data_IF_738503782173
#
_entry.id   IF_738503782173
#
_cell.length_a   1.000
_cell.length_b   1.000
_cell.length_c   1.000
_cell.angle_alpha   90.00
_cell.angle_beta   90.00
_cell.angle_gamma   90.00
#
_symmetry.space_group_name_H-M   'P 1'
#
loop_
_entity.id
_entity.type
_entity.pdbx_description
1 polymer ?
#
# COMPACT_ATOMS: atom_id res chain seq x y z
N UNK A 1 8.65 -4.49 16.10
CA UNK A 1 8.22 -4.69 14.88
C UNK A 1 8.04 -5.53 13.85
N UNK A 2 6.98 -6.71 13.39
CA UNK A 2 7.00 -7.53 12.24
C UNK A 2 7.47 -6.93 10.65
N UNK A 3 7.75 -7.58 10.36
CA UNK A 3 8.18 -7.36 8.52
C UNK A 3 7.90 -8.30 7.72
N UNK A 4 7.27 -8.42 7.07
CA UNK A 4 6.92 -9.61 5.81
C UNK A 4 7.06 -9.18 4.63
N UNK A 5 8.20 -10.13 3.81
CA UNK A 5 8.52 -9.62 2.73
C UNK A 5 8.65 -11.24 1.96
N UNK A 6 8.32 -11.21 0.55
CA UNK A 6 7.72 -12.03 -0.70
C UNK A 6 9.04 -12.05 -1.87
N UNK A 7 9.33 -12.95 -2.07
CA UNK A 7 10.54 -13.27 -3.22
C UNK A 7 9.90 -13.47 -4.50
N UNK A 8 10.18 -13.27 -5.36
CA UNK A 8 9.54 -13.46 -6.95
C UNK A 8 10.02 -15.06 -7.69
N UNK A 9 10.37 -16.11 -6.63
CA UNK A 9 9.98 -17.18 -6.39
C UNK A 9 9.15 -17.73 -5.61
N UNK A 10 8.11 -16.80 -5.35
CA UNK A 10 7.30 -17.71 -4.28
C UNK A 10 7.31 -17.97 -3.22
N UNK A 11 8.70 -17.59 -2.76
CA UNK A 11 8.64 -17.60 -0.90
C UNK A 11 8.37 -16.35 -0.21
N UNK A 12 7.80 -16.50 1.13
CA UNK A 12 7.49 -15.36 1.54
C UNK A 12 8.44 -15.55 3.15
N UNK A 13 8.64 -14.40 3.89
CA UNK A 13 9.81 -14.31 4.86
C UNK A 13 9.08 -13.49 5.74
N UNK A 14 9.16 -13.80 6.68
CA UNK A 14 8.69 -13.14 8.24
C UNK A 14 10.03 -12.74 9.17
N UNK A 15 10.16 -11.59 9.01
CA UNK A 15 11.23 -10.87 10.47
C UNK A 15 10.52 -10.46 11.25
N UNK A 16 11.10 -10.91 12.25
CA UNK A 16 10.90 -10.36 13.89
C UNK A 16 11.99 -9.23 14.21
N UNK A 17 11.54 -7.85 14.19
CA UNK A 17 13.04 -7.04 14.91
C UNK A 17 11.98 -6.78 16.49
N UNK A 18 13.37 -7.30 17.14
CA UNK A 18 13.55 -6.42 18.93
C UNK A 18 13.82 -5.38 18.67
N UNK A 19 13.09 -4.13 19.67
CA UNK A 19 12.95 -2.56 19.36
C UNK A 19 14.08 -2.20 20.72
N UNK A 20 14.24 -2.96 21.55
CA UNK A 20 15.36 -2.95 22.19
C UNK A 20 16.69 -3.87 22.13
N UNK A 21 17.17 -4.02 20.84
CA UNK A 21 18.23 -5.00 20.59
C UNK A 21 18.57 -4.55 18.96
N UNK A 22 18.61 -3.33 18.40
CA UNK A 22 18.32 -2.78 16.84
C UNK A 22 19.30 -3.82 15.91
N UNK A 23 20.44 -4.26 16.51
CA UNK A 23 21.38 -5.15 15.72
C UNK A 23 21.50 -6.71 15.60
N UNK A 24 19.89 -7.33 16.00
CA UNK A 24 20.08 -8.61 16.25
C UNK A 24 19.00 -8.43 15.02
N UNK A 25 19.42 -9.06 13.37
CA UNK A 25 18.49 -9.57 12.89
C UNK A 25 18.35 -10.99 12.57
N UNK A 26 17.59 -11.50 12.71
CA UNK A 26 17.21 -13.16 13.01
C UNK A 26 16.73 -13.61 12.38
N UNK A 27 17.06 -13.95 11.38
CA UNK A 27 16.51 -14.81 9.89
C UNK A 27 16.50 -16.63 10.13
N UNK A 28 15.03 -16.56 10.00
CA UNK A 28 14.99 -18.13 10.48
C UNK A 28 14.22 -19.34 9.22
N UNK A 29 14.59 -19.94 8.47
CA UNK A 29 14.10 -20.51 7.46
C UNK A 29 13.57 -21.89 7.94
N UNK A 30 12.75 -22.07 7.37
CA UNK A 30 11.74 -23.30 7.73
C UNK A 30 11.02 -23.71 7.02
N UNK A 31 11.65 -25.16 7.15
CA UNK A 31 11.07 -26.27 6.05
C UNK A 31 9.86 -26.84 6.56
N UNK A 32 8.52 -26.52 6.38
CA UNK A 32 7.40 -26.88 7.01
C UNK A 32 7.58 -28.00 6.51
N UNK A 33 7.64 -29.09 7.73
CA UNK A 33 7.25 -30.97 7.63
C UNK A 33 6.61 -30.66 8.83
N UNK A 34 5.99 -30.11 10.03
CA UNK A 34 5.00 -30.85 11.20
C UNK A 34 4.70 -29.64 11.69
N UNK A 35 3.21 -28.90 11.48
CA UNK A 35 3.08 -28.03 11.94
C UNK A 35 2.49 -27.83 13.60
N UNK A 36 3.27 -26.91 14.43
CA UNK A 36 2.69 -26.47 15.87
C UNK A 36 1.87 -25.62 15.46
N UNK A 37 0.46 -26.04 15.66
CA UNK A 37 -0.78 -25.42 15.66
C UNK A 37 -1.09 -24.61 16.89
N UNK A 38 0.15 -22.70 16.18
CA UNK A 38 -1.22 -21.91 16.54
C UNK A 38 -2.14 -22.03 15.28
N UNK A 39 -3.81 -21.58 15.75
CA UNK A 39 -4.43 -21.21 15.16
C UNK A 39 -4.00 -20.06 14.52
N UNK A 40 -3.91 -20.15 13.20
CA UNK A 40 -3.51 -19.33 11.98
C UNK A 40 -4.89 -19.47 11.00
N UNK A 41 -5.46 -18.92 11.45
CA UNK A 41 -6.47 -18.34 10.26
C UNK A 41 -6.10 -17.89 8.88
N UNK A 42 -5.98 -18.95 7.87
CA UNK A 42 -5.40 -18.07 6.75
C UNK A 42 -6.34 -18.10 5.84
N UNK A 43 -6.25 -16.64 5.24
CA UNK A 43 -7.56 -16.68 4.07
C UNK A 43 -6.59 -15.98 3.10
N UNK A 44 -6.22 -16.68 1.94
CA UNK A 44 -6.02 -16.46 0.38
C UNK A 44 -6.96 -15.82 -0.16
N UNK A 45 -6.56 -14.67 -0.76
CA UNK A 45 -7.29 -13.86 -1.75
C UNK A 45 -6.56 -14.22 -3.22
N UNK A 46 -6.82 -14.76 -4.16
CA UNK A 46 -6.27 -14.64 -6.09
C UNK A 46 -6.34 -13.65 -6.41
N UNK A 47 -5.01 -12.78 -6.80
CA UNK A 47 -5.42 -11.94 -8.12
C UNK A 47 -4.94 -13.05 -9.33
N UNK A 48 -5.59 -12.65 -10.27
CA UNK A 48 -4.69 -12.84 -11.78
C UNK A 48 -3.63 -13.33 -12.32
N UNK A 49 -3.23 -12.03 -11.79
CA UNK A 49 -1.67 -11.55 -12.17
C UNK A 49 -0.52 -11.26 -11.07
N UNK A 50 0.38 -11.27 -11.36
CA UNK A 50 1.24 -10.59 -10.05
C UNK A 50 1.35 -9.66 -8.82
N UNK A 51 1.44 -9.71 -7.68
CA UNK A 51 1.56 -8.93 -7.20
C UNK A 51 2.67 -8.31 -6.82
N UNK A 52 2.97 -6.53 -6.89
CA UNK A 52 4.37 -6.31 -6.94
C UNK A 52 4.69 -5.38 -5.70
N UNK A 53 3.80 -5.32 -4.85
CA UNK A 53 3.67 -4.49 -3.71
C UNK A 53 2.80 -4.89 -2.70
N UNK A 54 3.34 -5.15 -1.31
CA UNK A 54 1.94 -5.23 -0.34
C UNK A 54 2.64 -3.94 0.76
N UNK A 55 1.30 -3.83 1.46
CA UNK A 55 1.96 -2.12 2.41
C UNK A 55 0.64 -2.35 3.67
N UNK A 56 1.47 -2.65 4.67
CA UNK A 56 -0.14 -2.04 5.83
C UNK A 56 0.21 -0.37 5.93
N UNK A 57 -1.61 -0.14 6.37
CA UNK A 57 -1.80 1.11 6.30
C UNK A 57 -1.47 1.60 7.78
N UNK A 58 -0.51 2.24 7.94
CA UNK A 58 0.46 3.18 9.22
C UNK A 58 -0.33 3.05 10.61
N UNK A 59 -1.65 3.56 10.42
CA UNK A 59 -2.88 4.05 11.50
C UNK A 59 -3.98 2.80 11.78
N UNK A 60 -4.38 1.89 9.81
CA UNK A 60 -5.10 0.90 9.98
C UNK A 60 -4.70 0.00 10.68
N UNK A 61 -5.73 -0.25 12.19
CA UNK A 61 -5.62 -1.98 12.63
C UNK A 61 -6.34 -2.85 11.40
N UNK A 62 -5.52 -3.82 11.40
CA UNK A 62 -5.82 -4.68 10.04
C UNK A 62 -6.09 -4.54 8.53
N UNK A 63 -5.76 -3.20 8.36
CA UNK A 63 -5.85 -2.58 7.05
C UNK A 63 -4.66 -3.02 6.21
N UNK A 64 -4.84 -3.56 5.06
CA UNK A 64 -3.22 -3.27 3.83
C UNK A 64 -4.16 -3.18 2.74
N UNK A 65 -2.81 -2.63 2.05
CA UNK A 65 -3.21 -2.59 0.24
C UNK A 65 -1.91 -3.11 -0.74
N UNK A 66 -2.10 -3.93 -1.26
CA UNK A 66 -1.61 -3.96 -2.30
C UNK A 66 -1.54 -3.70 -4.07
N UNK A 67 -0.41 -3.45 -4.40
CA UNK A 67 -0.54 -2.82 -5.85
C UNK A 67 -0.15 -4.37 -6.76
N UNK A 68 -0.59 -4.53 -8.00
CA UNK A 68 -0.59 -5.51 -8.78
C UNK A 68 -0.78 -5.20 -10.12
N UNK A 69 0.37 -6.20 -10.78
CA UNK A 69 0.63 -6.17 -12.34
C UNK A 69 -0.39 -5.45 -12.70
N UNK A 70 -1.89 -6.06 -12.61
CA UNK A 70 -3.06 -6.16 -13.37
C UNK A 70 -3.40 -4.15 -13.22
N UNK A 71 -2.27 -3.29 -12.82
CA UNK A 71 -2.92 -1.95 -12.85
C UNK A 71 -3.50 -1.29 -11.29
N UNK A 72 -4.26 -2.69 -10.81
CA UNK A 72 -4.89 -2.16 -9.64
C UNK A 72 -4.18 -2.54 -8.42
N UNK A 73 -4.72 -1.28 -7.48
CA UNK A 73 -4.40 -0.76 -6.06
C UNK A 73 -5.98 -1.36 -5.43
N UNK A 74 -5.51 -2.13 -4.15
CA UNK A 74 -6.66 -3.35 -3.77
C UNK A 74 -6.55 -2.78 -2.41
N UNK A 75 -7.31 -2.78 -1.44
CA UNK A 75 -7.49 -1.64 -0.08
C UNK A 75 -7.84 -3.42 0.54
N UNK A 76 -7.23 -3.20 1.42
CA UNK A 76 -7.76 -4.80 2.71
C UNK A 76 -8.63 -4.74 3.71
N UNK A 77 -9.40 -5.04 4.57
CA UNK A 77 -9.78 -5.21 5.86
C UNK A 77 -9.94 -6.67 6.21
N UNK A 78 -8.76 -6.75 6.74
CA UNK A 78 -8.06 -8.69 7.19
C UNK A 78 -8.81 -9.10 8.96
N UNK A 79 -10.31 -8.09 9.15
CA UNK A 79 -11.01 -8.71 9.98
C UNK A 79 -12.14 -9.20 9.67
N UNK A 80 -12.03 -9.30 8.00
CA UNK A 80 -13.44 -9.81 7.38
C UNK A 80 -13.37 -11.65 7.19
N UNK A 81 -14.69 -11.61 7.93
CA UNK A 81 -14.25 -13.94 7.87
C UNK A 81 -14.68 -13.96 6.20
N UNK A 82 -14.27 -14.86 5.78
CA UNK A 82 -14.45 -15.62 4.75
C UNK A 82 -15.71 -16.25 4.46
N UNK A 83 -16.19 -16.40 5.71
CA UNK A 83 -17.70 -17.31 6.15
C UNK A 83 -19.18 -16.29 5.25
N UNK A 84 -18.22 -15.47 4.64
CA UNK A 84 -19.51 -14.30 4.21
C UNK A 84 -19.82 -14.22 2.67
N UNK A 85 -18.49 -15.35 2.56
CA UNK A 85 -17.89 -15.02 0.38
C UNK A 85 -19.30 -15.66 0.05
N UNK A 86 -20.81 -16.47 0.91
CA UNK A 86 -21.79 -16.63 -0.31
C UNK A 86 -22.45 -15.56 -0.95
N UNK A 87 -21.95 -14.44 -0.74
CA UNK A 87 -23.39 -13.64 -1.38
C UNK A 87 -22.19 -12.19 -1.43
N UNK A 88 -20.68 -11.95 -1.25
CA UNK A 88 -19.85 -11.35 -1.52
C UNK A 88 -18.47 -11.77 -1.67
N UNK A 89 -17.91 -12.14 -3.13
CA UNK A 89 -16.84 -13.09 -3.54
C UNK A 89 -15.78 -12.61 -2.84
N UNK A 90 -15.29 -11.07 -2.18
CA UNK A 90 -13.86 -10.63 -2.11
C UNK A 90 -13.77 -9.62 -0.79
N UNK A 91 -13.10 -9.83 0.17
CA UNK A 91 -12.99 -8.97 1.45
C UNK A 91 -12.52 -7.81 0.96
N UNK A 92 -12.17 -7.12 0.00
CA UNK A 92 -11.23 -5.85 -0.67
C UNK A 92 -12.49 -4.90 -0.43
N UNK A 93 -12.46 -3.99 0.45
CA UNK A 93 -12.44 -2.58 0.93
C UNK A 93 -13.31 -2.24 -0.89
N UNK A 94 -11.71 -1.45 -1.26
CA UNK A 94 -11.41 -0.50 -2.71
C UNK A 94 -10.76 -0.97 -3.11
N UNK A 95 -11.03 -0.59 -4.44
CA UNK A 95 -9.98 -0.60 -6.02
C UNK A 95 -9.84 0.53 -6.37
N UNK A 96 -8.63 0.55 -6.88
CA UNK A 96 -8.24 1.73 -7.73
C UNK A 96 -7.25 1.46 -9.18
N UNK A 97 -8.15 1.99 -9.98
CA UNK A 97 -7.14 1.96 -11.14
C UNK A 97 -5.76 2.53 -11.53
N UNK A 98 -4.93 2.49 -11.73
CA UNK A 98 -3.77 3.26 -12.09
C UNK A 98 -3.97 4.38 -13.79
N UNK A 99 -4.77 3.48 -14.27
CA UNK A 99 -4.91 4.07 -15.77
C UNK A 99 -4.10 3.53 -16.76
N UNK A 100 -3.22 2.51 -15.66
CA UNK A 100 -2.51 1.63 -17.36
C UNK A 100 -0.85 1.36 -16.39
N UNK A 101 -0.85 0.19 -16.53
CA UNK A 101 0.96 -0.65 -16.72
C UNK A 101 0.43 -0.96 -15.16
N UNK A 102 1.08 -1.87 -14.38
CA UNK A 102 1.50 -2.17 -13.42
C UNK A 102 1.92 -1.36 -12.08
N UNK A 103 1.24 -1.54 -11.36
CA UNK A 103 1.37 -1.09 -9.49
C UNK A 103 3.15 -1.55 -9.27
N UNK A 104 3.96 -1.26 -9.46
CA UNK A 104 5.42 -1.42 -9.11
C UNK A 104 5.92 -1.20 -7.65
N UNK A 105 5.44 -0.27 -6.95
CA UNK A 105 5.59 0.50 -5.81
C UNK A 105 4.54 1.34 -5.47
N UNK A 106 3.79 0.96 -4.11
CA UNK A 106 3.39 2.14 -3.46
C UNK A 106 3.47 2.48 -1.77
N UNK A 107 2.86 3.61 -1.62
CA UNK A 107 3.21 4.23 -0.42
C UNK A 107 1.99 4.68 0.71
N UNK A 108 1.48 4.41 1.83
CA UNK A 108 0.69 5.51 2.49
C UNK A 108 1.19 6.63 3.11
N UNK A 109 0.33 7.64 2.99
CA UNK A 109 0.59 8.91 3.52
C UNK A 109 -0.26 9.49 4.55
N UNK A 110 -0.11 9.48 6.13
CA UNK A 110 -0.72 9.67 7.32
C UNK A 110 -2.01 8.89 7.14
N UNK A 111 -1.72 7.20 6.93
CA UNK A 111 -2.76 6.66 6.69
C UNK A 111 -3.85 6.52 6.26
N UNK A 112 -3.97 8.01 5.21
CA UNK A 112 -5.34 8.35 4.56
C UNK A 112 -4.69 8.36 3.28
N UNK A 113 -4.14 8.81 2.66
CA UNK A 113 -3.60 8.52 0.83
C UNK A 113 -2.88 7.90 0.90
N UNK A 114 -3.29 7.24 -0.40
CA UNK A 114 -1.67 6.27 -0.82
C UNK A 114 -1.53 6.59 -2.70
N UNK A 115 -0.01 6.96 -2.00
CA UNK A 115 0.81 7.11 -3.22
C UNK A 115 1.63 6.24 -4.27
N UNK A 116 0.95 5.86 -5.58
CA UNK A 116 1.45 4.92 -6.53
C UNK A 116 2.55 5.15 -7.54
N UNK A 117 3.22 4.33 -7.98
CA UNK A 117 3.91 4.55 -9.09
C UNK A 117 3.62 3.11 -9.73
N UNK A 118 3.51 3.67 -10.91
CA UNK A 118 2.56 3.09 -12.14
C UNK A 118 3.36 2.80 -13.00
N UNK A 119 3.53 1.36 -14.08
CA UNK A 119 4.40 1.53 -14.93
C UNK A 119 4.48 2.50 -16.15
N UNK A 120 2.77 3.06 -16.95
CA UNK A 120 3.17 3.64 -17.99
C UNK A 120 2.16 4.85 -17.78
N UNK A 121 1.14 5.18 -16.31
CA UNK A 121 0.72 5.85 -15.69
C UNK A 121 1.88 7.07 -15.38
N UNK A 122 2.65 6.90 -14.34
CA UNK A 122 3.65 7.55 -14.28
C UNK A 122 3.36 7.59 -12.69
N UNK A 123 2.80 8.80 -11.41
CA UNK A 123 2.53 8.50 -10.59
C UNK A 123 1.36 9.06 -10.20
N UNK A 124 0.69 7.95 -8.57
CA UNK A 124 -0.79 8.59 -8.93
C UNK A 124 -1.06 8.98 -7.06
N UNK A 125 -2.00 9.80 -6.92
CA UNK A 125 -2.44 10.07 -5.65
C UNK A 125 -3.99 9.30 -5.38
N UNK A 126 -4.43 8.63 -4.43
CA UNK A 126 -5.26 8.11 -4.10
C UNK A 126 -5.63 8.59 -3.02
N UNK A 127 -7.12 8.87 -2.35
CA UNK A 127 -7.54 8.80 -1.44
C UNK A 127 -8.39 10.57 -1.30
N UNK A 128 -8.80 10.81 0.04
CA UNK A 128 -8.31 10.14 1.59
C UNK A 128 -9.59 8.59 0.98
N UNK A 129 -9.18 7.62 1.92
CA UNK A 129 -9.57 6.49 2.37
C UNK A 129 -9.59 6.75 3.67
N UNK A 130 -10.51 6.83 4.09
CA UNK A 130 -11.81 6.90 5.69
C UNK A 130 -11.91 5.87 6.17
N UNK A 131 -11.91 5.58 7.14
CA UNK A 131 -12.36 3.95 8.05
C UNK A 131 -13.80 3.87 7.82
N UNK A 132 -14.54 5.35 7.85
CA UNK A 132 -15.83 5.33 7.92
C UNK A 132 -16.84 4.85 6.81
N UNK A 133 -15.88 4.93 5.69
CA UNK A 133 -15.88 3.65 4.48
C UNK A 133 -16.36 2.62 4.24
N UNK A 134 -15.53 1.92 5.39
CA UNK A 134 -15.74 0.44 5.34
C UNK A 134 -17.15 -0.46 5.22
N UNK A 135 -18.33 0.30 5.25
CA UNK A 135 -19.88 -0.27 5.19
C UNK A 135 -19.98 -0.87 3.75
N UNK A 136 -19.80 -0.33 2.70
CA UNK A 136 -19.60 -0.73 1.59
C UNK A 136 -18.33 -1.56 1.25
N UNK A 137 -18.68 -2.82 0.28
CA UNK A 137 -17.75 -3.63 0.03
C UNK A 137 -17.24 -3.53 -1.68
N UNK A 138 -16.14 -3.98 -2.31
CA UNK A 138 -15.91 -3.51 -3.62
C UNK A 138 -15.84 -2.51 -4.00
N UNK A 139 -15.98 -1.53 -3.12
CA UNK A 139 -16.09 0.16 -4.16
C UNK A 139 -14.67 0.91 -4.90
N UNK A 140 -15.19 0.86 -6.43
CA UNK A 140 -14.30 1.47 -7.05
C UNK A 140 -13.57 3.04 -6.75
N UNK A 141 -12.48 3.57 -6.21
CA UNK A 141 -12.33 4.78 -6.12
C UNK A 141 -11.97 5.01 -7.19
N UNK A 142 -11.94 6.63 -7.76
CA UNK A 142 -11.33 7.36 -8.67
C UNK A 142 -9.85 7.65 -7.92
N UNK A 143 -8.62 7.76 -8.96
CA UNK A 143 -7.60 8.78 -8.23
C UNK A 143 -7.76 10.16 -8.48
N UNK A 144 -7.10 10.67 -7.23
CA UNK A 144 -7.53 11.48 -7.07
C UNK A 144 -6.30 12.90 -7.71
N UNK A 145 -5.37 12.19 -8.65
CA UNK A 145 -4.59 13.00 -9.44
C UNK A 145 -3.01 11.80 -10.00
N UNK A 146 -3.14 11.97 -11.10
CA UNK A 146 -1.82 11.61 -11.98
C UNK A 146 -0.68 13.30 -11.67
N UNK A 147 0.71 12.41 -11.72
CA UNK A 147 1.70 13.57 -11.49
C UNK A 147 3.25 12.82 -12.32
N UNK A 148 3.34 13.32 -13.24
CA UNK A 148 4.79 12.86 -13.96
C UNK A 148 4.11 11.46 -14.73
N UNK A 149 2.96 11.83 -15.33
CA UNK A 149 2.88 11.25 -16.53
C UNK A 149 3.70 10.69 -17.63
N UNK A 150 4.80 11.51 -17.63
CA UNK A 150 6.47 11.38 -18.65
C UNK A 150 7.58 10.60 -18.49
N UNK A 151 6.78 10.23 -17.18
CA UNK A 151 8.24 9.57 -16.66
C UNK A 151 8.34 7.71 -17.32
N UNK A 152 9.75 7.65 -17.69
CA UNK A 152 9.79 6.67 -18.48
C UNK A 152 9.68 5.63 -17.74
N UNK A 153 8.99 4.77 -17.24
CA UNK A 153 8.51 3.74 -16.23
C UNK A 153 8.50 4.45 -14.93
N UNK A 154 7.74 4.34 -14.17
CA UNK A 154 7.23 4.62 -12.61
C UNK A 154 7.71 3.36 -11.92
N UNK A 155 9.02 3.52 -11.06
CA UNK A 155 9.00 2.36 -10.29
C UNK A 155 9.25 2.71 -9.14
N UNK A 156 9.64 3.33 -8.03
CA UNK A 156 9.94 3.73 -6.93
C UNK A 156 9.16 4.83 -6.55
N UNK A 157 8.56 4.68 -4.94
CA UNK A 157 7.96 5.73 -4.47
C UNK A 157 8.10 5.93 -3.09
N UNK A 158 8.60 7.06 -2.88
CA UNK A 158 7.93 7.18 -0.82
C UNK A 158 8.15 8.51 -0.63
N UNK A 159 7.20 8.59 0.63
CA UNK A 159 7.11 10.17 1.15
C UNK A 159 7.18 10.12 2.90
N UNK A 160 7.50 11.34 3.16
CA UNK A 160 7.07 11.75 4.29
C UNK A 160 6.14 13.07 4.84
N UNK A 161 5.00 13.19 5.51
CA UNK A 161 4.66 14.41 6.10
C UNK A 161 5.42 15.24 6.27
N UNK A 162 5.23 16.60 5.58
CA UNK A 162 5.79 18.18 6.32
C UNK A 162 5.09 18.77 7.17
N UNK A 163 5.48 18.45 8.28
CA UNK A 163 4.44 19.19 9.96
C UNK A 163 5.27 20.51 10.24
N UNK A 164 4.96 21.37 9.16
CA UNK A 164 5.38 22.64 9.48
C UNK A 164 4.39 22.91 10.85
N UNK A 165 5.70 23.56 11.49
CA UNK A 165 5.01 24.15 12.84
C UNK A 165 4.00 25.01 12.65
N UNK A 166 3.66 25.76 11.29
CA UNK A 166 2.75 26.74 11.28
C UNK A 166 1.60 26.10 10.37
N UNK A 167 -0.03 26.02 11.42
CA UNK A 167 -0.72 26.22 11.00
C UNK A 167 -1.21 27.87 10.15
N UNK A 168 -0.41 27.55 8.93
CA UNK A 168 -1.20 28.38 7.81
C UNK A 168 -2.50 28.03 7.43
N UNK A 169 -3.10 29.01 7.50
CA UNK A 169 -4.22 29.11 7.23
C UNK A 169 -5.29 28.19 6.21
N UNK A 170 -4.46 27.31 5.26
CA UNK A 170 -4.18 26.05 4.16
C UNK A 170 -4.68 25.19 5.15
N UNK A 171 -6.01 24.57 4.63
CA UNK A 171 -6.52 23.52 4.53
C UNK A 171 -6.54 22.01 3.89
N UNK A 172 -4.99 22.09 3.85
CA UNK A 172 -3.86 21.21 2.87
C UNK A 172 -2.76 20.37 3.37
N UNK A 173 -2.48 19.24 2.98
CA UNK A 173 -1.56 17.95 3.56
C UNK A 173 -0.56 18.85 3.02
N UNK A 174 0.60 18.60 3.24
CA UNK A 174 1.68 18.95 2.13
C UNK A 174 2.86 17.95 2.87
N UNK A 175 3.41 17.13 1.81
CA UNK A 175 4.18 16.29 1.94
C UNK A 175 5.41 16.20 0.47
N UNK A 176 6.28 15.70 1.36
CA UNK A 176 7.68 15.36 0.08
C UNK A 176 7.43 14.37 -0.43
N UNK A 177 7.62 13.96 -1.48
CA UNK A 177 7.82 12.66 -1.93
C UNK A 177 9.25 12.78 -3.02
N UNK A 178 9.81 11.16 -2.83
CA UNK A 178 10.75 11.10 -3.44
C UNK A 178 9.85 9.83 -4.73
N UNK A 179 10.56 10.05 -6.20
CA UNK A 179 10.07 9.16 -6.92
C UNK A 179 10.97 8.61 -7.75
N UNK A 180 11.23 7.83 -8.15
CA UNK A 180 12.24 7.35 -9.12
C UNK A 180 11.66 6.35 -10.45
N UNK A 181 12.35 6.84 -11.57
CA UNK A 181 11.90 6.39 -12.90
C UNK A 181 12.93 5.44 -13.31
N UNK A 182 12.81 3.96 -13.82
CA UNK A 182 13.37 2.96 -14.15
C UNK A 182 14.46 3.82 -15.50
N UNK A 183 13.70 4.12 -16.50
CA UNK A 183 14.72 4.36 -17.81
C UNK A 183 14.56 5.80 -17.53
N UNK A 184 14.66 6.85 -17.25
CA UNK A 184 14.95 7.80 -16.33
C UNK A 184 16.10 8.19 -15.51
N UNK A 185 16.85 7.11 -15.04
CA UNK A 185 17.87 6.48 -14.00
C UNK A 185 17.63 8.23 -13.29
N UNK A 186 16.71 8.29 -12.56
CA UNK A 186 17.02 9.49 -11.09
C UNK A 186 15.77 9.45 -10.83
N UNK A 187 16.39 10.18 -9.18
CA UNK A 187 15.54 10.32 -8.41
C UNK A 187 14.89 11.53 -8.09
N UNK A 188 13.68 12.43 -8.29
CA UNK A 188 13.15 13.71 -8.29
C UNK A 188 12.40 13.82 -6.89
N UNK A 189 12.65 14.89 -6.22
CA UNK A 189 12.49 15.29 -5.17
C UNK A 189 11.35 15.84 -5.23
N UNK A 190 9.96 16.00 -4.66
CA UNK A 190 9.32 16.89 -4.69
C UNK A 190 8.14 17.71 -3.55
N UNK A 191 7.49 18.26 -3.68
CA UNK A 191 6.79 18.62 -2.96
C UNK A 191 5.42 18.67 -3.62
N UNK A 192 4.11 17.71 -2.71
CA UNK A 192 2.89 17.53 -2.66
C UNK A 192 1.51 17.89 -2.22
N UNK A 193 0.63 19.14 -2.57
CA UNK A 193 -0.14 19.50 -1.53
C UNK A 193 -1.48 18.83 -2.07
N UNK A 194 -2.40 18.16 -1.25
CA UNK A 194 -3.22 17.56 -0.92
C UNK A 194 -4.56 17.89 -0.25
N UNK A 195 -5.93 17.85 -0.39
CA UNK A 195 -6.77 18.14 0.07
C UNK A 195 -6.98 17.74 1.58
N UNK A 196 -6.94 18.48 2.87
CA UNK A 196 -6.61 17.74 4.07
C UNK A 196 -8.39 17.66 4.50
N UNK A 197 -8.45 15.98 5.28
CA UNK A 197 -9.43 15.64 5.66
C UNK A 197 -9.46 16.34 7.01
N UNK A 198 -11.05 16.73 7.32
CA UNK A 198 -11.22 16.80 8.77
C UNK A 198 -11.43 15.83 9.24
N UNK A 199 -10.42 15.80 10.90
CA UNK A 199 -10.20 14.89 11.34
C UNK A 199 -11.82 14.77 12.10
N UNK A 200 -12.44 13.40 11.97
CA UNK A 200 -13.27 12.86 12.29
C UNK A 200 -13.25 12.78 14.17
#
# INVERSE_FOLDING_TARGET
MTAVGAQANGEAALWHFDENNPTSLTSTNYQITEALLLSTQATHEKHDVGVCSVVSQPTGACTISTGCYDGFLRIWDLRMPCERACDHPHPTLFTCSSGGGGIWRHKWLIGRYVLMAAMHAGFVAVGPVCPSQYNDYNEMLEPLAWYRPSAKLAYGIDCYDHRSGHLTDDKHLLAIVATCSFYDNSVNFSRITLPSVPSE
#
